data_IF_182327889791
#
_entry.id   IF_182327889791
#
_cell.length_a   1.000
_cell.length_b   1.000
_cell.length_c   1.000
_cell.angle_alpha   90.00
_cell.angle_beta   90.00
_cell.angle_gamma   90.00
#
_symmetry.space_group_name_H-M   'P 1'
#
loop_
_entity.id
_entity.type
_entity.pdbx_description
1 polymer ?
#
# COMPACT_ATOMS: atom_id res chain seq x y z
N UNK A 1 -32.94 32.67 8.84
CA UNK A 1 -31.58 32.22 7.92
C UNK A 1 -31.71 31.31 7.84
N UNK A 2 -31.39 30.95 6.64
CA UNK A 2 -31.23 29.10 6.38
C UNK A 2 -30.12 29.06 6.89
N UNK A 3 -29.94 28.43 7.53
CA UNK A 3 -29.18 27.11 8.06
C UNK A 3 -28.44 26.63 6.88
N UNK A 4 -27.47 26.98 6.22
CA UNK A 4 -26.33 26.41 5.20
C UNK A 4 -26.21 24.97 5.29
N UNK A 5 -26.03 24.34 6.31
CA UNK A 5 -26.17 22.80 6.76
C UNK A 5 -27.21 22.06 6.05
N UNK A 6 -28.10 22.65 6.71
CA UNK A 6 -29.80 22.07 6.45
C UNK A 6 -30.07 22.01 4.77
N UNK A 7 -29.37 23.25 4.12
CA UNK A 7 -29.64 23.09 2.98
C UNK A 7 -29.00 22.21 2.09
N UNK A 8 -27.71 22.13 2.12
CA UNK A 8 -26.71 20.61 2.28
C UNK A 8 -27.07 19.46 2.62
N UNK A 9 -27.84 19.40 3.18
CA UNK A 9 -28.13 18.07 3.61
C UNK A 9 -29.22 17.36 2.78
N UNK A 10 -30.22 18.54 2.11
CA UNK A 10 -31.35 18.38 1.46
C UNK A 10 -31.03 17.72 -0.01
N UNK A 11 -29.62 18.54 -0.04
CA UNK A 11 -29.72 18.24 -1.84
C UNK A 11 -28.31 16.56 -1.20
N UNK A 12 -27.95 16.48 -0.72
CA UNK A 12 -26.99 15.43 -0.12
C UNK A 12 -27.65 14.05 0.22
N UNK A 13 -28.63 14.28 0.53
CA UNK A 13 -29.32 12.86 1.37
C UNK A 13 -29.22 11.87 0.75
N UNK A 14 -30.46 11.89 -0.40
CA UNK A 14 -30.43 11.00 -1.35
C UNK A 14 -29.09 10.37 -2.01
N UNK A 15 -28.11 10.79 -2.27
CA UNK A 15 -26.85 10.19 -2.89
C UNK A 15 -26.29 8.94 -1.39
N UNK A 16 -26.18 10.05 -0.19
CA UNK A 16 -25.53 9.24 0.98
C UNK A 16 -26.42 8.14 1.30
N UNK A 17 -27.97 8.10 0.92
CA UNK A 17 -28.91 6.83 1.32
C UNK A 17 -28.32 5.82 0.35
N UNK A 18 -28.35 6.25 -0.96
CA UNK A 18 -28.45 5.17 -2.17
C UNK A 18 -26.96 4.58 -1.73
N UNK A 19 -25.59 5.39 -1.46
CA UNK A 19 -24.42 4.71 -0.76
C UNK A 19 -24.01 4.28 0.07
N UNK A 20 -24.93 4.07 1.16
CA UNK A 20 -24.77 3.43 2.30
C UNK A 20 -25.85 2.34 2.15
N UNK A 21 -26.88 1.73 1.29
CA UNK A 21 -27.78 0.78 0.88
C UNK A 21 -26.41 0.21 0.01
N UNK A 22 -25.85 0.31 -0.92
CA UNK A 22 -24.90 0.00 -1.67
C UNK A 22 -24.04 -0.53 -0.84
N UNK A 23 -23.43 0.27 -0.04
CA UNK A 23 -22.47 -0.28 0.88
C UNK A 23 -22.57 -1.62 1.90
N UNK A 24 -23.60 -1.25 1.70
CA UNK A 24 -24.07 -2.28 3.20
C UNK A 24 -23.43 -1.50 4.63
N UNK A 25 -23.97 -0.30 4.98
CA UNK A 25 -23.05 0.69 5.77
C UNK A 25 -24.14 1.05 6.76
N UNK A 26 -24.85 1.36 7.74
CA UNK A 26 -25.51 2.11 8.70
C UNK A 26 -25.83 3.01 7.77
N UNK A 27 -26.32 4.16 7.54
CA UNK A 27 -26.66 4.88 6.71
C UNK A 27 -26.95 6.33 7.72
N UNK A 28 -27.02 6.31 9.05
CA UNK A 28 -26.97 7.11 9.95
C UNK A 28 -25.30 7.61 10.57
N UNK A 29 -24.80 6.82 10.41
CA UNK A 29 -23.25 6.66 9.97
C UNK A 29 -22.57 7.37 9.61
N UNK A 30 -22.95 7.19 8.25
CA UNK A 30 -22.57 7.45 6.99
C UNK A 30 -22.93 9.37 6.96
N UNK A 31 -24.26 9.64 7.81
CA UNK A 31 -24.28 10.70 7.46
C UNK A 31 -23.58 11.51 8.64
N UNK A 32 -23.34 11.19 9.58
CA UNK A 32 -23.15 11.54 10.74
C UNK A 32 -21.06 12.00 10.15
N UNK A 33 -20.89 11.07 9.65
CA UNK A 33 -19.09 11.32 8.99
C UNK A 33 -19.00 12.41 8.28
N UNK A 34 -20.73 12.29 6.58
CA UNK A 34 -20.90 13.46 6.13
C UNK A 34 -20.31 14.42 6.59
N UNK A 35 -21.34 14.66 7.79
CA UNK A 35 -22.33 16.09 8.05
C UNK A 35 -20.61 16.38 9.22
N UNK A 36 -19.08 15.63 9.56
CA UNK A 36 -18.36 15.98 10.37
C UNK A 36 -17.40 16.30 9.26
N UNK A 37 -16.68 15.51 8.34
CA UNK A 37 -15.92 16.11 7.35
C UNK A 37 -16.05 17.10 6.35
N UNK A 38 -17.51 17.09 5.99
CA UNK A 38 -17.90 18.18 5.06
C UNK A 38 -19.05 19.18 5.39
N UNK A 39 -19.70 19.07 6.67
CA UNK A 39 -21.11 19.77 6.67
C UNK A 39 -21.91 19.43 5.40
N UNK A 40 -21.96 18.23 5.01
CA UNK A 40 -22.52 17.84 3.41
C UNK A 40 -22.64 18.55 2.13
N UNK A 41 -21.25 19.37 2.12
CA UNK A 41 -20.77 20.16 1.41
C UNK A 41 -19.95 19.33 -0.07
N UNK A 42 -20.21 19.22 -0.74
CA UNK A 42 -19.46 18.08 -1.82
C UNK A 42 -18.52 18.94 -2.22
N UNK A 43 -18.45 20.23 -2.16
CA UNK A 43 -17.20 21.04 -2.70
C UNK A 43 -16.38 21.40 -1.55
N UNK A 44 -16.49 20.79 -0.64
CA UNK A 44 -15.57 20.76 0.33
C UNK A 44 -14.21 20.95 0.58
N UNK A 45 -13.28 21.92 0.93
CA UNK A 45 -11.35 21.93 1.04
C UNK A 45 -11.33 22.55 2.18
N UNK A 46 -9.81 22.48 2.37
CA UNK A 46 -9.49 22.74 3.65
C UNK A 46 -8.61 24.10 2.95
N UNK A 47 -9.32 25.28 3.00
CA UNK A 47 -8.97 26.63 2.57
C UNK A 47 -8.16 27.47 3.68
N UNK A 48 -7.22 27.63 3.98
CA UNK A 48 -6.79 28.61 5.34
C UNK A 48 -7.45 30.09 4.71
N UNK A 49 -7.90 30.90 5.58
CA UNK A 49 -8.89 32.35 5.74
C UNK A 49 -7.62 33.18 5.76
N UNK A 50 -7.74 34.62 5.06
CA UNK A 50 -6.89 35.54 4.94
C UNK A 50 -5.72 35.64 5.23
N UNK A 51 -5.99 35.71 6.52
CA UNK A 51 -4.54 35.76 7.33
C UNK A 51 -3.42 34.99 7.62
N UNK A 52 -4.22 33.19 7.04
CA UNK A 52 -3.03 32.70 6.83
C UNK A 52 -2.77 31.77 5.39
N UNK A 53 -3.45 32.68 4.81
CA UNK A 53 -3.86 32.14 2.87
C UNK A 53 -2.37 31.73 2.43
N UNK A 54 -0.79 31.75 2.77
CA UNK A 54 0.26 31.03 2.64
C UNK A 54 0.74 29.50 3.34
N UNK A 55 -0.56 29.02 3.64
CA UNK A 55 -1.17 27.61 4.09
C UNK A 55 -1.59 27.00 2.84
N UNK A 56 -2.38 28.02 1.79
CA UNK A 56 -2.93 27.13 0.43
C UNK A 56 -1.59 26.90 -0.38
N UNK A 57 -0.97 25.95 -0.55
CA UNK A 57 0.42 25.51 -1.09
C UNK A 57 -0.30 24.62 -2.06
N UNK A 58 -1.44 23.80 -2.01
CA UNK A 58 -1.70 22.65 -3.12
C UNK A 58 -2.45 23.38 -4.09
N UNK A 59 -1.93 23.05 -5.15
CA UNK A 59 -3.54 23.36 -6.40
C UNK A 59 -3.87 22.32 -6.71
N UNK A 60 -5.49 22.29 -6.63
CA UNK A 60 -6.46 20.95 -6.53
C UNK A 60 -6.56 21.18 -8.11
N UNK A 61 -7.25 20.22 -8.18
CA UNK A 61 -7.89 19.20 -9.53
C UNK A 61 -8.65 20.19 -10.59
N UNK A 62 -9.52 21.43 -9.64
CA UNK A 62 -10.10 22.68 -10.60
C UNK A 62 -9.22 24.22 -10.64
N UNK A 63 -8.08 24.05 -10.06
CA UNK A 63 -6.86 25.40 -10.10
C UNK A 63 -7.34 25.73 -8.71
N UNK A 64 -7.88 25.68 -8.16
CA UNK A 64 -7.52 26.58 -7.03
C UNK A 64 -7.08 26.13 -5.77
N UNK A 65 -6.36 27.11 -5.02
CA UNK A 65 -5.48 26.86 -4.02
C UNK A 65 -6.40 26.58 -2.55
N UNK A 66 -5.22 25.32 -2.01
CA UNK A 66 -6.23 24.87 -0.65
C UNK A 66 -4.82 24.68 -0.02
N UNK A 67 -4.97 23.83 1.28
CA UNK A 67 -4.02 23.61 2.06
C UNK A 67 -3.45 21.75 2.27
N UNK A 68 -4.67 21.40 1.34
CA UNK A 68 -4.22 20.04 0.90
C UNK A 68 -5.10 19.80 -0.74
N UNK A 69 -4.80 18.37 -0.47
CA UNK A 69 -5.71 17.92 -2.01
C UNK A 69 -7.19 17.49 -1.20
N UNK A 70 -7.04 17.57 0.23
CA UNK A 70 -8.61 17.04 0.46
C UNK A 70 -10.23 18.01 0.10
N UNK A 71 -10.25 16.35 -0.74
CA UNK A 71 -11.61 17.48 -0.99
C UNK A 71 -13.56 16.47 -1.30
N UNK A 72 -14.10 17.11 -1.11
CA UNK A 72 -15.56 16.47 -1.48
C UNK A 72 -16.44 15.72 0.13
N UNK A 73 -17.09 15.34 0.34
CA UNK A 73 -18.19 14.82 1.65
C UNK A 73 -17.15 14.02 2.39
N UNK A 74 -16.22 13.41 2.04
CA UNK A 74 -15.67 12.34 2.76
C UNK A 74 -13.87 12.91 2.72
N UNK A 75 -13.76 13.94 2.28
CA UNK A 75 -12.38 14.94 2.21
C UNK A 75 -11.08 14.53 2.09
N UNK A 76 -11.47 13.41 1.02
CA UNK A 76 -10.32 12.24 0.60
C UNK A 76 -9.44 13.08 -0.10
N UNK A 77 -8.12 13.13 0.40
CA UNK A 77 -6.83 13.28 -0.80
C UNK A 77 -6.70 12.26 -1.84
N UNK A 78 -6.10 13.26 -2.74
CA UNK A 78 -5.82 12.68 -4.14
C UNK A 78 -5.63 10.82 -4.20
N UNK A 79 -4.46 10.87 -3.26
CA UNK A 79 -4.27 9.24 -3.27
C UNK A 79 -5.22 8.74 -2.93
N UNK A 80 -6.08 8.81 -1.87
CA UNK A 80 -6.96 7.98 -0.78
C UNK A 80 -7.72 8.14 -1.78
N UNK A 81 -8.49 9.15 -2.37
CA UNK A 81 -9.49 9.05 -3.72
C UNK A 81 -9.05 8.33 -4.83
N UNK A 82 -7.91 7.82 -4.90
CA UNK A 82 -7.31 6.78 -6.63
C UNK A 82 -6.90 6.01 -6.27
N UNK A 83 -7.10 5.62 -4.72
CA UNK A 83 -7.10 3.92 -4.63
C UNK A 83 -8.83 3.92 -3.98
N UNK A 84 -9.35 4.36 -3.62
CA UNK A 84 -11.24 4.28 -3.36
C UNK A 84 -11.73 4.07 -4.68
N UNK A 85 -11.69 4.97 -5.62
CA UNK A 85 -12.12 4.71 -6.69
C UNK A 85 -11.31 3.39 -7.71
N UNK A 86 -10.17 3.25 -7.75
CA UNK A 86 -9.72 1.90 -8.52
C UNK A 86 -9.94 0.70 -7.38
N UNK A 87 -10.84 0.60 -6.01
CA UNK A 87 -11.13 -0.49 -5.13
C UNK A 87 -12.53 -0.79 -5.80
N UNK A 88 -13.36 0.23 -5.55
CA UNK A 88 -14.99 0.42 -5.60
C UNK A 88 -15.21 0.98 -6.77
N UNK A 89 -15.02 2.10 -7.53
CA UNK A 89 -15.14 2.44 -8.64
C UNK A 89 -16.32 2.00 -9.80
N UNK A 90 -15.96 0.44 -9.93
CA UNK A 90 -16.82 -0.33 -10.64
C UNK A 90 -17.95 -0.48 -10.14
N UNK A 91 -17.83 -0.59 -8.93
CA UNK A 91 -19.16 -1.25 -8.09
C UNK A 91 -19.94 0.28 -8.60
N UNK A 92 -19.94 1.42 -8.52
CA UNK A 92 -20.43 2.62 -8.71
C UNK A 92 -20.38 2.99 -10.09
N UNK A 93 -19.65 2.62 -11.13
CA UNK A 93 -20.42 2.83 -12.58
C UNK A 93 -19.35 3.28 -13.58
N UNK A 94 -17.85 3.79 -12.18
CA UNK A 94 -16.91 3.65 -13.07
C UNK A 94 -16.13 2.64 -14.14
N UNK A 95 -16.25 2.73 -15.13
CA UNK A 95 -15.59 1.67 -16.21
C UNK A 95 -14.30 1.78 -16.13
N UNK A 96 -13.46 0.68 -16.09
CA UNK A 96 -11.67 -0.27 -15.26
C UNK A 96 -11.42 0.54 -14.37
N UNK A 97 -11.97 0.82 -13.70
CA UNK A 97 -11.44 1.94 -12.51
C UNK A 97 -10.30 1.81 -11.90
N UNK A 98 -10.13 0.25 -11.90
CA UNK A 98 -9.01 -0.50 -10.93
C UNK A 98 -7.86 -0.17 -11.82
N UNK A 99 -7.32 0.45 -13.19
CA UNK A 99 -6.51 0.56 -14.01
C UNK A 99 -6.24 2.30 -14.35
N UNK A 100 -7.24 2.78 -13.53
CA UNK A 100 -7.02 4.19 -13.58
C UNK A 100 -5.74 5.25 -13.09
N UNK A 101 -5.00 5.62 -14.18
CA UNK A 101 -3.94 6.50 -12.99
C UNK A 101 -4.25 7.32 -12.17
N UNK A 102 -3.47 8.04 -10.77
CA UNK A 102 -3.93 9.34 -9.87
C UNK A 102 -4.16 10.25 -10.55
N UNK A 103 -4.00 10.48 -11.73
CA UNK A 103 -4.35 11.90 -12.56
C UNK A 103 -6.01 11.53 -13.05
N UNK A 104 -6.01 10.59 -13.38
CA UNK A 104 -7.50 10.27 -13.94
C UNK A 104 -8.30 9.96 -13.40
N UNK A 105 -8.02 9.43 -11.58
CA UNK A 105 -9.38 9.19 -10.71
C UNK A 105 -9.13 10.47 -10.36
N UNK A 106 -8.28 11.21 -10.15
CA UNK A 106 -8.82 12.91 -9.87
C UNK A 106 -9.28 13.86 -10.63
N UNK A 107 -9.78 13.30 -12.08
CA UNK A 107 -10.25 14.35 -13.07
C UNK A 107 -11.44 14.91 -12.44
N UNK A 108 -11.66 16.20 -12.76
CA UNK A 108 -12.73 16.88 -12.45
C UNK A 108 -14.08 15.79 -12.73
N UNK A 109 -14.13 15.12 -13.58
CA UNK A 109 -15.83 14.13 -13.83
C UNK A 109 -15.74 13.39 -13.13
N UNK A 110 -14.66 13.07 -12.37
CA UNK A 110 -14.80 11.69 -10.81
C UNK A 110 -14.90 12.93 -9.73
N UNK A 111 -13.76 13.70 -9.70
CA UNK A 111 -14.15 14.07 -7.98
C UNK A 111 -15.32 15.24 -7.99
N UNK A 112 -15.91 15.46 -8.76
CA UNK A 112 -17.29 16.27 -8.83
C UNK A 112 -18.24 15.43 -8.76
N UNK A 113 -18.83 14.44 -9.13
CA UNK A 113 -19.48 13.23 -9.02
C UNK A 113 -20.41 13.24 -7.42
N UNK A 114 -21.15 13.58 -7.13
CA UNK A 114 -21.94 13.58 -5.95
C UNK A 114 -21.84 12.23 -5.53
N UNK A 115 -22.51 11.45 -6.06
CA UNK A 115 -23.28 9.85 -6.12
C UNK A 115 -21.82 8.83 -5.91
N UNK A 116 -20.94 9.57 -7.08
CA UNK A 116 -19.78 8.45 -6.64
C UNK A 116 -18.73 9.01 -4.94
N UNK A 117 -18.71 10.80 -4.86
CA UNK A 117 -18.21 10.85 -3.95
C UNK A 117 -18.56 9.82 -2.59
N UNK A 118 -20.19 10.03 -2.58
CA UNK A 118 -20.87 9.41 -1.61
C UNK A 118 -20.68 7.94 -1.31
N UNK A 119 -20.47 7.08 -2.58
CA UNK A 119 -20.38 5.85 -2.24
C UNK A 119 -18.93 5.21 -2.06
N UNK A 120 -17.58 6.10 -2.13
CA UNK A 120 -16.43 6.13 -1.69
C UNK A 120 -16.25 6.42 -0.05
N UNK A 121 -17.23 7.38 0.17
CA UNK A 121 -17.27 7.50 1.43
C UNK A 121 -18.21 6.02 2.52
N UNK A 122 -18.75 5.95 1.78
CA UNK A 122 -19.59 4.61 2.41
C UNK A 122 -18.93 3.41 2.48
N UNK A 123 -17.93 2.75 1.33
CA UNK A 123 -17.08 1.75 1.20
C UNK A 123 -16.04 2.10 2.58
N UNK A 124 -15.80 3.82 2.44
CA UNK A 124 -14.64 3.98 3.56
C UNK A 124 -15.33 3.70 4.79
N UNK A 125 -16.24 4.10 5.09
CA UNK A 125 -16.88 4.17 6.41
C UNK A 125 -17.49 2.59 7.05
N UNK A 126 -17.89 1.99 6.22
CA UNK A 126 -17.99 0.45 6.49
C UNK A 126 -16.63 -0.36 6.66
N UNK A 127 -15.73 -0.20 5.63
CA UNK A 127 -14.37 -0.49 6.23
C UNK A 127 -13.78 -0.22 7.64
N UNK A 128 -13.90 0.86 8.00
CA UNK A 128 -14.00 1.75 9.19
C UNK A 128 -14.31 1.10 10.19
N UNK A 129 -15.99 1.00 10.37
CA UNK A 129 -16.91 0.30 11.36
C UNK A 129 -16.37 -1.28 11.48
N UNK A 130 -15.92 -2.24 10.50
CA UNK A 130 -15.43 -3.20 10.68
C UNK A 130 -13.97 -2.83 11.66
N UNK A 131 -12.83 -2.68 10.86
CA UNK A 131 -12.08 -2.17 12.00
C UNK A 131 -11.76 -2.00 13.18
N UNK A 132 -12.91 -0.59 13.43
CA UNK A 132 -12.71 -0.32 14.83
C UNK A 132 -13.38 -1.33 15.49
N UNK A 133 -14.32 -2.10 15.59
CA UNK A 133 -14.61 -2.64 16.17
C UNK A 133 -13.94 -4.09 16.21
N UNK A 134 -13.42 -4.43 15.68
CA UNK A 134 -12.22 -5.49 16.11
C UNK A 134 -10.83 -5.18 16.87
N UNK A 135 -10.44 -3.55 16.38
CA UNK A 135 -9.47 -3.10 17.27
C UNK A 135 -10.14 -2.70 18.44
N UNK A 136 -11.06 -2.51 19.22
CA UNK A 136 -11.39 -2.70 20.51
C UNK A 136 -12.70 -1.60 20.77
N UNK A 137 -12.81 -0.76 20.06
CA UNK A 137 -14.15 -0.11 20.18
C UNK A 137 -15.11 -0.20 19.68
N UNK A 138 -16.14 0.33 20.67
CA UNK A 138 -17.88 -0.45 20.90
C UNK A 138 -19.20 0.23 20.42
N UNK A 139 -18.14 1.58 20.11
CA UNK A 139 -18.97 2.57 19.69
C UNK A 139 -18.64 2.72 18.13
N UNK A 140 -19.76 2.74 16.98
CA UNK A 140 -19.32 3.25 16.01
C UNK A 140 -18.81 4.49 15.31
N UNK A 141 -19.69 5.23 15.36
CA UNK A 141 -19.21 6.46 15.45
C UNK A 141 -18.14 6.90 15.78
N UNK A 142 -17.65 6.80 17.18
CA UNK A 142 -16.33 7.25 17.77
C UNK A 142 -15.54 6.32 16.75
N UNK A 143 -15.46 5.22 16.45
CA UNK A 143 -14.40 4.22 15.40
C UNK A 143 -14.11 5.12 14.76
N UNK A 144 -15.17 5.27 13.80
CA UNK A 144 -15.24 6.03 12.63
C UNK A 144 -14.44 7.35 12.85
N UNK A 145 -14.72 7.80 13.77
CA UNK A 145 -14.20 8.87 13.80
C UNK A 145 -12.56 8.92 14.72
N UNK A 146 -12.02 7.84 15.56
CA UNK A 146 -10.70 7.76 15.32
C UNK A 146 -9.98 7.47 14.63
N UNK A 147 -10.54 6.64 13.45
CA UNK A 147 -9.72 6.05 12.11
C UNK A 147 -9.41 7.10 10.89
N UNK A 148 -10.70 7.76 10.86
CA UNK A 148 -10.45 8.82 9.86
C UNK A 148 -9.68 10.62 10.53
N UNK A 149 -10.06 10.21 11.95
CA UNK A 149 -9.26 12.12 12.18
C UNK A 149 -7.88 11.55 12.67
N UNK A 150 -7.50 10.73 13.33
CA UNK A 150 -6.18 10.38 13.85
C UNK A 150 -5.46 9.28 12.60
N UNK A 151 -5.69 9.03 11.74
CA UNK A 151 -5.65 8.28 10.23
C UNK A 151 -5.67 6.94 10.81
N UNK A 152 -5.04 6.02 10.05
CA UNK A 152 -5.17 4.64 10.22
C UNK A 152 -4.60 4.45 11.34
N UNK A 153 -3.04 4.49 11.58
CA UNK A 153 -2.01 4.18 12.42
C UNK A 153 -2.33 4.86 13.87
N UNK A 154 -2.52 5.79 13.83
CA UNK A 154 -2.83 7.00 15.05
C UNK A 154 -4.22 6.57 15.18
N UNK A 155 -5.44 6.24 14.76
CA UNK A 155 -6.59 5.74 15.29
C UNK A 155 -6.43 4.07 15.69
N UNK A 156 -5.61 3.34 15.09
CA UNK A 156 -5.67 1.71 15.24
C UNK A 156 -4.90 1.64 16.44
N UNK A 157 -4.05 2.37 17.08
CA UNK A 157 -3.13 1.87 18.25
C UNK A 157 -4.56 3.05 19.23
N UNK A 158 -4.72 3.71 19.22
CA UNK A 158 -5.71 4.22 20.07
C UNK A 158 -6.66 3.12 20.01
N UNK A 159 -7.62 2.75 19.28
CA UNK A 159 -8.74 2.25 19.35
C UNK A 159 -7.93 0.68 20.21
N UNK A 160 -7.00 0.56 19.97
CA UNK A 160 -6.26 -0.95 20.54
C UNK A 160 -6.29 -0.45 22.35
N UNK A 161 -5.61 0.93 22.04
CA UNK A 161 -5.15 1.10 23.74
C UNK A 161 -6.76 1.53 24.41
N UNK A 162 -8.12 1.68 24.11
CA UNK A 162 -9.44 1.78 24.05
C UNK A 162 -9.35 0.20 24.63
N UNK A 163 -9.07 -1.25 24.53
CA UNK A 163 -9.35 -2.15 25.05
C UNK A 163 -8.42 -2.81 25.99
N UNK A 164 -7.49 -2.45 25.67
CA UNK A 164 -6.12 -3.03 26.59
C UNK A 164 -6.08 -1.86 27.42
N UNK A 165 -5.97 -0.99 27.39
CA UNK A 165 -5.56 0.18 28.96
C UNK A 165 -6.36 1.54 28.74
N UNK A 166 -7.86 1.27 29.07
CA UNK A 166 -8.67 2.12 28.97
C UNK A 166 -8.50 3.35 30.24
N UNK A 167 -7.90 2.86 30.83
CA UNK A 167 -7.22 4.45 31.80
C UNK A 167 -5.82 4.79 31.58
N UNK A 168 -5.40 4.17 30.58
CA UNK A 168 -4.31 5.17 30.13
C UNK A 168 -4.51 6.57 30.07
N UNK A 169 -3.08 7.13 29.87
CA UNK A 169 -3.25 8.32 30.17
C UNK A 169 -3.45 8.59 28.10
N UNK A 170 -4.20 10.14 27.73
CA UNK A 170 -3.75 9.95 25.97
C UNK A 170 -2.55 10.18 25.80
N UNK A 171 -1.89 11.13 26.48
CA UNK A 171 -0.27 11.21 26.27
C UNK A 171 0.94 10.26 26.22
N UNK A 172 0.26 9.00 26.70
CA UNK A 172 1.17 7.94 26.63
C UNK A 172 0.53 6.98 25.00
N UNK A 173 -0.26 7.59 25.15
CA UNK A 173 -0.49 6.61 23.17
C UNK A 173 -0.58 8.17 22.04
N UNK A 174 -0.70 9.01 22.14
CA UNK A 174 -0.87 9.59 21.53
C UNK A 174 0.33 11.27 21.61
N UNK A 175 0.58 11.20 20.42
CA UNK A 175 2.04 12.50 20.38
C UNK A 175 1.63 14.00 20.41
N UNK A 176 2.60 14.54 21.34
CA UNK A 176 1.52 15.50 22.08
C UNK A 176 1.18 16.99 20.86
N UNK A 177 1.36 16.45 19.15
CA UNK A 177 1.28 17.13 17.99
C UNK A 177 0.37 17.04 17.79
N UNK A 178 -0.22 15.86 18.06
CA UNK A 178 -1.83 15.25 17.61
C UNK A 178 -2.53 15.54 19.22
N UNK A 179 -2.14 15.94 20.03
CA UNK A 179 -3.13 16.13 21.33
C UNK A 179 -3.38 17.75 21.14
N UNK A 180 -2.53 18.72 20.88
CA UNK A 180 -2.11 20.51 20.85
C UNK A 180 -2.81 21.07 19.46
N UNK A 181 -2.74 19.96 17.90
CA UNK A 181 -4.08 20.08 17.26
C UNK A 181 -5.82 19.61 17.75
N UNK A 182 -5.49 18.85 19.01
CA UNK A 182 -7.17 18.47 18.62
C UNK A 182 -7.46 19.17 20.56
N UNK A 183 -7.02 20.35 21.17
CA UNK A 183 -7.94 20.05 22.41
C UNK A 183 -8.85 19.80 22.78
N UNK A 184 -10.17 20.21 22.39
CA UNK A 184 -11.20 19.59 22.82
C UNK A 184 -11.81 18.25 23.27
N UNK A 185 -10.54 17.28 21.89
CA UNK A 185 -10.79 16.20 22.31
C UNK A 185 -10.24 15.67 23.38
N UNK A 186 -9.05 16.25 23.10
CA UNK A 186 -7.72 15.38 24.43
C UNK A 186 -7.10 15.95 25.66
N UNK A 187 -7.31 17.42 25.53
CA UNK A 187 -7.43 18.42 26.55
C UNK A 187 -6.20 18.57 26.89
N UNK A 188 -5.07 18.70 28.04
CA UNK A 188 -3.72 17.96 27.86
C UNK A 188 -2.83 17.32 27.34
N UNK A 189 -3.71 16.08 27.14
CA UNK A 189 -3.45 14.89 27.44
C UNK A 189 -3.57 14.26 28.65
N UNK A 190 -3.15 14.38 29.39
CA UNK A 190 -3.69 14.19 30.73
C UNK A 190 -5.09 13.13 31.44
N UNK A 191 -5.36 13.13 30.34
CA UNK A 191 -7.29 12.64 30.47
C UNK A 191 -7.05 11.23 29.98
N UNK A 192 -7.96 10.15 30.79
CA UNK A 192 -7.99 8.68 29.63
C UNK A 192 -8.43 8.62 28.43
N UNK A 193 -7.62 7.36 27.71
CA UNK A 193 -7.86 6.86 26.44
C UNK A 193 -9.41 6.38 26.43
N UNK A 194 -10.15 6.25 27.00
CA UNK A 194 -11.53 5.91 27.24
C UNK A 194 -12.92 6.94 27.24
N UNK A 195 -12.01 8.50 28.42
CA UNK A 195 -12.79 9.54 28.03
C UNK A 195 -12.75 9.95 27.15
N UNK A 196 -11.44 10.22 26.28
CA UNK A 196 -11.45 10.80 25.04
C UNK A 196 -11.87 10.10 24.31
N UNK A 197 -12.17 8.54 23.61
CA UNK A 197 -13.07 8.02 23.25
C UNK A 197 -14.20 8.26 23.39
N UNK A 198 -14.86 8.52 23.64
CA UNK A 198 -16.51 8.76 24.69
C UNK A 198 -16.26 10.08 23.92
N UNK A 199 -15.53 11.26 24.14
CA UNK A 199 -15.47 12.33 23.23
C UNK A 199 -15.81 12.62 22.31
N UNK A 200 -15.10 11.58 21.37
CA UNK A 200 -15.51 11.49 19.91
C UNK A 200 -16.51 10.89 19.30
N UNK A 201 -17.46 10.03 19.98
CA UNK A 201 -18.83 9.71 19.68
C UNK A 201 -19.67 10.91 20.41
N UNK A 202 -19.31 11.82 21.24
CA UNK A 202 -20.13 12.72 21.47
C UNK A 202 -19.98 13.80 20.43
N UNK A 203 -19.27 13.69 19.84
CA UNK A 203 -18.49 14.59 18.89
C UNK A 203 -19.57 15.07 17.48
N UNK A 204 -19.71 13.56 17.39
CA UNK A 204 -20.73 13.02 16.08
C UNK A 204 -21.74 13.06 16.56
N UNK A 205 -22.73 13.25 17.77
CA UNK A 205 -23.61 12.97 18.17
C UNK A 205 -24.53 14.24 17.67
N UNK A 206 -23.83 15.83 17.42
CA UNK A 206 -24.24 16.52 16.95
C UNK A 206 -24.58 16.53 15.58
N UNK A 207 -24.63 15.55 15.14
CA UNK A 207 -25.38 15.20 13.38
C UNK A 207 -26.14 13.44 13.80
N UNK A 208 -26.53 13.81 14.69
CA UNK A 208 -27.63 12.75 14.93
C UNK A 208 -29.10 12.82 14.52
N UNK A 209 -29.50 14.17 14.46
CA UNK A 209 -30.67 14.77 13.73
C UNK A 209 -31.04 14.20 11.96
N UNK A 210 -29.40 14.17 11.57
CA UNK A 210 -29.67 13.92 10.05
C UNK A 210 -29.58 12.29 10.18
N UNK A 211 -28.98 11.66 11.09
CA UNK A 211 -28.50 10.10 10.92
C UNK A 211 -29.92 9.50 11.35
N UNK A 212 -30.61 10.01 11.92
CA UNK A 212 -32.53 9.93 11.88
C UNK A 212 -32.74 10.20 10.95
N UNK A 213 -32.90 11.51 10.18
CA UNK A 213 -33.54 11.15 9.35
C UNK A 213 -33.72 10.37 7.65
N UNK A 214 -32.00 10.06 7.43
CA UNK A 214 -31.70 9.26 6.46
C UNK A 214 -32.10 7.83 6.72
N UNK A 215 -32.16 7.27 8.21
CA UNK A 215 -32.68 5.80 8.33
C UNK A 215 -34.00 6.09 7.83
N UNK A 216 -35.03 7.19 8.32
CA UNK A 216 -36.59 7.31 7.15
C UNK A 216 -37.04 6.97 5.69
N UNK A 217 -35.53 7.54 5.07
CA UNK A 217 -35.50 7.43 3.88
C UNK A 217 -35.04 6.36 3.02
N UNK A 218 -34.31 5.45 4.24
CA UNK A 218 -33.26 4.34 3.88
C UNK A 218 -33.81 3.08 4.81
N UNK A 219 -35.21 2.83 4.74
CA UNK A 219 -35.60 1.59 5.59
C UNK A 219 -35.22 0.19 5.08
N UNK A 220 -33.57 0.01 5.76
CA UNK A 220 -33.28 -1.41 5.25
C UNK A 220 -32.02 -1.96 5.99
N UNK A 221 -31.24 -1.46 7.23
CA UNK A 221 -30.55 -1.94 7.48
C UNK A 221 -29.91 -1.62 8.53
N UNK A 222 -30.80 -1.72 10.20
CA UNK A 222 -30.36 -1.44 11.45
C UNK A 222 -29.46 -2.69 12.09
N UNK A 223 -28.38 -2.02 12.23
CA UNK A 223 -27.24 -2.90 13.08
C UNK A 223 -28.29 -3.71 14.20
N UNK A 224 -28.02 -4.47 14.32
CA UNK A 224 -28.72 -5.25 15.62
C UNK A 224 -27.70 -4.51 16.86
N UNK A 225 -28.52 -3.83 17.87
CA UNK A 225 -27.88 -3.94 19.07
C UNK A 225 -28.04 -5.03 19.59
N UNK A 226 -27.17 -4.63 20.91
CA UNK A 226 -26.05 -5.80 21.76
C UNK A 226 -25.05 -6.64 21.30
N UNK A 227 -24.19 -6.36 21.25
CA UNK A 227 -22.63 -7.34 21.90
C UNK A 227 -22.36 -8.14 22.76
N UNK A 228 -23.92 -8.96 23.20
CA UNK A 228 -23.80 -9.85 24.08
C UNK A 228 -23.29 -11.31 23.93
N UNK A 229 -22.48 -11.68 24.82
CA UNK A 229 -21.39 -12.69 24.29
C UNK A 229 -22.56 -13.88 24.78
N UNK A 230 -22.08 -14.94 23.02
CA UNK A 230 -22.28 -16.49 23.77
C UNK A 230 -21.50 -17.25 24.85
N UNK A 231 -22.20 -18.09 26.20
CA UNK A 231 -21.41 -19.23 26.47
C UNK A 231 -22.66 -20.48 26.08
N UNK A 232 -22.06 -21.62 26.22
CA UNK A 232 -22.21 -22.53 25.61
C UNK A 232 -23.00 -23.46 25.63
N UNK A 233 -23.80 -24.36 24.77
CA UNK A 233 -24.26 -25.56 24.79
C UNK A 233 -25.28 -26.20 23.93
N UNK A 234 -24.45 -27.30 24.04
CA UNK A 234 -25.30 -28.45 23.04
C UNK A 234 -25.73 -28.44 21.18
N UNK A 235 -24.80 -29.24 20.77
CA UNK A 235 -25.00 -30.05 19.12
C UNK A 235 -26.43 -30.66 19.72
N UNK A 236 -27.58 -30.86 18.42
CA UNK A 236 -26.78 -32.04 17.83
C UNK A 236 -27.06 -32.20 16.26
N UNK A 237 -26.29 -33.09 15.97
CA UNK A 237 -26.03 -33.44 14.70
C UNK A 237 -27.05 -34.17 13.71
N UNK A 238 -27.77 -34.17 12.90
CA UNK A 238 -27.73 -33.97 11.40
C UNK A 238 -28.35 -33.38 10.50
N UNK A 239 -28.16 -32.79 9.44
CA UNK A 239 -28.77 -33.05 7.88
C UNK A 239 -28.18 -31.80 7.02
N UNK A 240 -27.21 -32.23 5.64
CA UNK A 240 -26.84 -31.46 5.07
C UNK A 240 -27.46 -31.28 3.88
N UNK A 241 -28.02 -30.35 3.04
CA UNK A 241 -27.78 -29.93 2.28
C UNK A 241 -27.42 -28.07 2.11
N UNK A 242 -26.45 -27.79 0.66
CA UNK A 242 -25.93 -26.38 0.61
C UNK A 242 -26.65 -25.12 0.66
N UNK A 243 -26.65 -24.15 0.70
CA UNK A 243 -25.86 -23.00 -0.50
C UNK A 243 -25.22 -21.98 0.06
N UNK A 244 -23.98 -21.74 -0.76
CA UNK A 244 -23.36 -20.28 -1.05
C UNK A 244 -22.64 -19.61 0.16
N UNK A 245 -21.67 -19.55 0.56
CA UNK A 245 -21.15 -18.51 1.73
C UNK A 245 -21.84 -17.51 1.08
N UNK A 246 -22.07 -16.64 2.65
CA UNK A 246 -21.87 -15.01 2.93
C UNK A 246 -20.77 -15.02 3.38
N UNK A 247 -20.08 -13.62 3.09
CA UNK A 247 -18.77 -13.67 3.72
C UNK A 247 -18.51 -13.21 5.26
N UNK A 248 -17.83 -14.83 5.50
CA UNK A 248 -17.91 -14.77 7.18
C UNK A 248 -16.13 -14.09 7.37
N UNK A 249 -15.77 -13.72 8.53
CA UNK A 249 -14.69 -12.95 9.47
C UNK A 249 -13.19 -13.75 9.13
N UNK A 250 -12.89 -14.27 7.95
CA UNK A 250 -11.64 -14.83 7.56
C UNK A 250 -10.88 -14.02 6.51
N UNK A 251 -11.58 -12.42 6.84
CA UNK A 251 -11.00 -11.93 5.74
C UNK A 251 -9.76 -10.56 6.26
N UNK A 252 -9.31 -10.98 7.58
CA UNK A 252 -8.16 -10.50 8.39
C UNK A 252 -6.86 -11.47 9.45
N UNK A 253 -5.93 -10.99 8.46
CA UNK A 253 -5.06 -12.07 9.19
C UNK A 253 -4.23 -10.72 10.07
N UNK A 254 -3.67 -11.11 11.43
CA UNK A 254 -2.96 -10.05 12.09
C UNK A 254 -2.60 -11.46 13.18
N UNK A 255 -1.27 -10.49 14.15
CA UNK A 255 -0.53 -11.60 15.10
C UNK A 255 -1.68 -11.97 16.14
N UNK A 256 -1.00 -13.57 15.71
CA UNK A 256 -1.77 -14.47 16.69
C UNK A 256 -2.24 -15.44 15.44
N UNK A 257 -3.00 -14.64 14.38
CA UNK A 257 -3.20 -15.77 13.27
C UNK A 257 -2.34 -16.93 12.93
N UNK A 258 -2.82 -17.97 12.72
CA UNK A 258 -1.96 -19.08 12.18
C UNK A 258 -2.81 -20.11 11.16
N UNK A 259 -2.07 -20.60 9.99
CA UNK A 259 -2.76 -21.48 9.37
C UNK A 259 -1.91 -21.41 8.17
N UNK A 260 -2.83 -21.67 6.49
CA UNK A 260 -2.97 -21.63 5.18
C UNK A 260 -2.89 -19.83 4.80
N UNK A 261 -3.69 -19.35 5.52
CA UNK A 261 -4.33 -17.82 5.19
C UNK A 261 -2.57 -16.93 5.35
N UNK A 262 -2.21 -17.30 6.86
CA UNK A 262 -0.86 -16.50 7.00
C UNK A 262 0.44 -16.92 6.06
N UNK A 263 0.39 -18.44 6.10
CA UNK A 263 0.94 -18.80 5.01
C UNK A 263 1.56 -18.10 4.02
N UNK A 264 0.15 -17.90 2.74
CA UNK A 264 0.59 -17.42 1.97
C UNK A 264 1.07 -16.11 1.78
N UNK A 265 0.02 -15.29 2.96
CA UNK A 265 0.70 -13.78 3.27
C UNK A 265 2.34 -13.66 2.94
N UNK A 266 2.61 -14.21 4.39
CA UNK A 266 4.29 -14.52 4.46
C UNK A 266 4.94 -15.05 2.89
N UNK A 267 4.39 -15.66 2.34
CA UNK A 267 4.94 -16.35 0.68
C UNK A 267 5.09 -14.67 -0.20
N UNK A 268 3.61 -14.02 -0.17
CA UNK A 268 3.80 -12.66 -0.97
C UNK A 268 4.74 -11.78 -0.49
N UNK A 269 4.26 -11.68 0.83
CA UNK A 269 5.36 -10.50 1.12
C UNK A 269 6.79 -10.93 0.95
N UNK A 270 7.31 -12.30 1.42
CA UNK A 270 8.41 -13.18 0.65
C UNK A 270 9.20 -12.03 -0.60
N UNK A 271 7.75 -12.74 -1.92
CA UNK A 271 8.54 -12.30 -2.75
C UNK A 271 8.66 -11.25 -3.49
N UNK A 272 7.83 -10.48 -2.52
CA UNK A 272 7.88 -9.13 -2.72
C UNK A 272 9.15 -8.00 -2.31
N UNK A 273 9.84 -9.31 -1.70
CA UNK A 273 10.95 -8.45 -0.62
C UNK A 273 11.03 -7.98 0.64
N UNK A 274 9.39 -8.11 1.29
CA UNK A 274 9.50 -7.85 2.62
C UNK A 274 9.71 -8.57 3.70
N UNK A 275 11.01 -8.57 4.01
CA UNK A 275 11.57 -9.72 5.04
C UNK A 275 11.21 -9.85 6.85
N UNK A 276 11.02 -8.67 6.93
CA UNK A 276 10.76 -8.17 8.69
C UNK A 276 11.72 -7.35 9.12
N UNK A 277 12.83 -7.11 8.84
CA UNK A 277 13.79 -5.99 8.83
C UNK A 277 13.24 -5.28 9.92
N UNK A 278 14.25 -4.68 11.17
CA UNK A 278 15.15 -5.21 11.50
C UNK A 278 15.26 -6.32 12.56
N UNK A 279 13.84 -6.92 12.96
CA UNK A 279 13.37 -7.84 13.96
C UNK A 279 13.67 -9.80 13.54
N UNK A 280 14.05 -10.01 12.32
CA UNK A 280 14.39 -11.10 12.01
C UNK A 280 13.96 -11.54 10.49
N UNK A 281 14.48 -12.48 9.77
CA UNK A 281 13.96 -13.08 8.66
C UNK A 281 12.42 -13.70 8.69
N UNK A 282 11.61 -12.64 7.94
CA UNK A 282 10.59 -13.26 7.74
C UNK A 282 10.08 -15.17 7.53
N UNK A 283 9.17 -15.71 7.94
CA UNK A 283 9.30 -17.57 7.35
C UNK A 283 7.96 -17.66 7.34
N UNK A 284 7.44 -18.37 6.47
CA UNK A 284 6.39 -18.64 5.62
C UNK A 284 6.07 -20.34 6.28
N UNK A 285 5.89 -19.81 7.78
CA UNK A 285 5.66 -20.99 8.95
C UNK A 285 4.27 -21.25 8.95
N UNK A 286 3.55 -19.83 8.53
CA UNK A 286 2.22 -19.90 8.74
C UNK A 286 1.91 -19.80 10.16
N UNK A 287 2.82 -19.07 11.10
CA UNK A 287 2.41 -17.92 12.09
C UNK A 287 2.53 -16.70 12.32
N UNK A 288 1.64 -16.12 12.24
CA UNK A 288 1.65 -14.40 12.14
C UNK A 288 2.31 -13.84 13.63
N UNK A 289 3.75 -13.93 13.54
CA UNK A 289 4.48 -13.07 14.86
C UNK A 289 4.66 -11.58 14.86
N UNK A 290 5.16 -11.23 15.23
CA UNK A 290 6.45 -9.76 14.98
C UNK A 290 6.70 -9.82 13.77
N UNK A 291 7.73 -10.48 13.85
CA UNK A 291 8.44 -10.87 12.32
C UNK A 291 7.28 -10.55 10.86
N UNK A 292 6.33 -10.89 10.91
CA UNK A 292 5.04 -10.80 9.77
C UNK A 292 4.48 -9.73 10.03
N UNK A 293 4.34 -9.51 11.24
CA UNK A 293 3.73 -7.97 11.27
C UNK A 293 5.13 -6.66 11.04
N UNK A 294 5.96 -6.82 11.38
CA UNK A 294 6.77 -5.41 10.07
C UNK A 294 7.21 -5.80 8.90
N UNK A 295 6.66 -7.01 8.72
CA UNK A 295 7.35 -7.36 7.04
C UNK A 295 5.86 -6.46 6.49
N UNK A 296 4.24 -7.17 7.31
CA UNK A 296 2.88 -6.28 6.77
C UNK A 296 2.91 -4.46 7.26
N UNK A 297 3.82 -4.06 7.66
CA UNK A 297 4.01 -2.58 8.42
C UNK A 297 4.36 -1.90 7.31
N UNK A 298 5.82 -2.58 6.92
CA UNK A 298 6.57 -2.32 5.70
C UNK A 298 5.74 -2.12 4.53
N UNK A 299 5.26 -3.43 4.04
CA UNK A 299 4.76 -3.39 3.04
C UNK A 299 3.14 -2.06 2.37
N UNK A 300 3.17 -1.82 3.58
CA UNK A 300 2.16 -1.25 4.19
C UNK A 300 2.46 0.33 4.25
N UNK A 301 3.67 0.50 4.54
CA UNK A 301 4.65 1.86 4.22
C UNK A 301 4.68 1.98 3.05
N UNK A 302 5.76 1.40 2.04
CA UNK A 302 6.28 1.24 0.70
C UNK A 302 4.75 1.50 -0.33
N UNK A 303 3.41 1.10 0.38
CA UNK A 303 2.30 1.45 -0.56
C UNK A 303 1.24 1.89 -0.28
N UNK A 304 2.01 3.09 0.85
CA UNK A 304 0.99 4.09 1.15
C UNK A 304 -0.39 3.42 1.98
N UNK A 305 -0.35 2.44 1.99
CA UNK A 305 -1.08 2.16 3.05
C UNK A 305 -1.08 2.32 4.76
N UNK A 306 -2.12 2.23 5.49
CA UNK A 306 -1.71 2.14 6.81
C UNK A 306 -0.95 1.41 7.65
N UNK A 307 0.13 1.35 7.96
CA UNK A 307 1.26 0.59 8.83
C UNK A 307 1.22 0.08 10.02
N UNK A 308 -0.22 -0.50 9.96
CA UNK A 308 -1.12 -1.01 11.51
C UNK A 308 -0.63 -2.36 11.58
N UNK A 309 0.00 -3.16 10.64
CA UNK A 309 0.66 -4.47 10.94
C UNK A 309 -0.58 -5.55 10.73
N UNK A 310 -1.64 -5.06 10.01
CA UNK A 310 -3.20 -5.71 9.81
C UNK A 310 -3.30 -5.85 8.58
N UNK A 311 -2.75 -7.72 7.92
CA UNK A 311 -3.29 -7.65 6.57
C UNK A 311 -4.84 -7.87 6.45
N UNK A 312 -5.78 -6.99 6.35
CA UNK A 312 -7.45 -6.76 6.25
C UNK A 312 -7.13 -6.99 4.64
N UNK A 313 -8.50 -6.39 3.80
CA UNK A 313 -8.75 -6.41 2.99
C UNK A 313 -8.32 -5.51 1.76
N UNK A 314 -7.40 -4.52 2.06
CA UNK A 314 -7.00 -3.63 1.48
C UNK A 314 -5.47 -4.08 0.98
N UNK A 315 -5.08 -4.52 2.19
CA UNK A 315 -3.76 -5.14 2.28
C UNK A 315 -3.38 -6.45 1.50
N UNK A 316 -4.20 -6.91 1.33
CA UNK A 316 -4.72 -8.58 0.78
C UNK A 316 -4.32 -8.22 -0.45
N UNK A 317 -5.69 -7.26 -1.10
CA UNK A 317 -5.58 -6.88 -2.52
C UNK A 317 -4.29 -6.06 -2.90
N UNK A 318 -3.75 -5.44 -2.36
CA UNK A 318 -2.50 -4.58 -2.67
C UNK A 318 -1.53 -5.61 -2.76
N UNK A 319 -1.80 -6.43 -1.92
CA UNK A 319 -0.59 -7.38 -1.94
C UNK A 319 -0.88 -8.64 -3.27
N UNK A 320 -1.37 -8.88 -3.66
CA UNK A 320 -2.29 -9.91 -4.81
C UNK A 320 -1.97 -8.69 -5.74
N UNK A 321 -1.94 -7.74 -5.96
CA UNK A 321 -1.72 -6.88 -7.44
C UNK A 321 -0.46 -6.83 -7.45
N UNK A 322 0.22 -6.56 -6.12
CA UNK A 322 2.07 -6.52 -6.11
C UNK A 322 2.73 -7.52 -6.78
N UNK A 323 2.30 -8.91 -6.16
CA UNK A 323 2.43 -10.07 -6.90
C UNK A 323 2.04 -10.40 -8.09
N UNK A 324 1.23 -10.20 -8.78
CA UNK A 324 0.59 -10.12 -10.18
C UNK A 324 1.61 -8.97 -10.75
N UNK A 325 1.87 -7.73 -10.53
CA UNK A 325 2.42 -7.14 -11.04
C UNK A 325 4.17 -7.25 -11.11
N UNK A 326 4.46 -8.20 -10.25
CA UNK A 326 5.94 -8.05 -9.94
C UNK A 326 5.78 -9.80 -10.82
N UNK A 327 5.15 -10.47 -11.37
CA UNK A 327 4.69 -11.51 -12.04
C UNK A 327 4.82 -11.24 -13.33
N UNK A 328 4.31 -10.14 -13.85
CA UNK A 328 3.56 -9.83 -14.78
C UNK A 328 4.72 -9.03 -15.50
N UNK A 329 6.26 -8.30 -14.77
CA UNK A 329 7.51 -7.71 -14.86
C UNK A 329 8.32 -8.41 -14.80
N UNK A 330 7.58 -9.64 -14.77
CA UNK A 330 8.61 -11.03 -15.76
C UNK A 330 8.37 -11.55 -16.94
N UNK A 331 9.07 -10.75 -17.91
CA UNK A 331 8.77 -11.27 -19.28
C UNK A 331 8.97 -12.70 -19.27
N UNK A 332 7.75 -13.47 -19.60
CA UNK A 332 8.36 -14.40 -20.09
C UNK A 332 8.81 -14.61 -21.38
N UNK A 333 9.71 -14.67 -22.17
CA UNK A 333 10.51 -14.72 -22.84
C UNK A 333 12.37 -15.02 -23.36
N UNK A 334 12.98 -14.84 -22.07
CA UNK A 334 14.48 -15.04 -22.02
C UNK A 334 14.52 -16.19 -21.75
N UNK A 335 15.17 -17.41 -22.83
CA UNK A 335 15.95 -18.31 -22.02
C UNK A 335 17.06 -18.19 -20.67
N UNK A 336 16.35 -18.89 -19.68
CA UNK A 336 17.03 -17.78 -18.32
C UNK A 336 18.24 -18.45 -18.24
N UNK A 337 19.28 -18.29 -17.98
CA UNK A 337 21.20 -18.32 -17.89
C UNK A 337 21.34 -19.52 -17.21
N UNK A 338 20.24 -20.40 -16.17
CA UNK A 338 20.85 -21.35 -15.74
C UNK A 338 19.84 -22.59 -16.76
N UNK A 339 19.26 -22.39 -17.72
CA UNK A 339 19.32 -23.22 -18.75
C UNK A 339 19.90 -23.61 -19.98
N UNK A 340 21.05 -24.81 -19.74
CA UNK A 340 21.96 -25.53 -20.47
C UNK A 340 21.40 -25.11 -22.26
N UNK A 341 20.46 -24.28 -23.00
CA UNK A 341 19.95 -23.96 -23.93
C UNK A 341 20.36 -22.54 -24.13
N UNK A 342 20.75 -22.17 -22.91
CA UNK A 342 20.95 -20.36 -23.23
C UNK A 342 22.21 -19.82 -23.67
N UNK A 343 22.53 -19.23 -24.55
CA UNK A 343 23.76 -18.88 -25.38
C UNK A 343 24.72 -18.64 -24.45
N UNK A 344 24.95 -17.95 -22.89
CA UNK A 344 25.96 -17.57 -22.10
C UNK A 344 25.79 -18.43 -21.09
N UNK A 345 24.87 -19.77 -20.91
CA UNK A 345 25.01 -21.03 -20.04
C UNK A 345 26.62 -20.91 -19.63
N UNK A 346 27.56 -21.28 -20.12
CA UNK A 346 28.64 -21.31 -20.06
C UNK A 346 29.63 -20.20 -18.81
N UNK A 347 29.28 -19.23 -19.09
CA UNK A 347 29.39 -18.27 -18.10
C UNK A 347 28.42 -18.39 -17.11
N UNK A 348 27.63 -18.35 -16.64
CA UNK A 348 26.49 -18.78 -16.12
C UNK A 348 27.25 -20.10 -14.55
N UNK A 349 27.68 -20.92 -15.52
CA UNK A 349 27.90 -22.35 -14.66
C UNK A 349 29.62 -22.03 -14.15
N UNK A 350 29.83 -21.26 -14.94
CA UNK A 350 31.83 -20.74 -14.55
C UNK A 350 31.28 -19.76 -13.35
N UNK A 351 30.79 -18.84 -13.17
CA UNK A 351 30.44 -18.30 -12.21
C UNK A 351 29.89 -18.87 -11.11
N UNK A 352 28.77 -20.24 -11.68
CA UNK A 352 28.50 -20.58 -10.29
C UNK A 352 29.72 -21.88 -9.52
N UNK A 353 30.59 -22.28 -10.39
CA UNK A 353 31.83 -23.00 -9.96
C UNK A 353 32.76 -21.80 -9.21
N UNK A 354 32.95 -20.84 -9.00
CA UNK A 354 33.21 -20.01 -8.22
C UNK A 354 32.51 -19.38 -7.22
N UNK A 355 30.99 -19.15 -7.11
CA UNK A 355 30.22 -19.02 -5.97
C UNK A 355 30.09 -20.01 -5.24
N UNK A 356 30.33 -21.27 -5.75
CA UNK A 356 30.20 -22.47 -4.69
C UNK A 356 31.63 -22.99 -4.07
N UNK A 357 32.75 -22.26 -4.40
CA UNK A 357 33.62 -22.66 -3.72
C UNK A 357 33.86 -21.37 -2.49
N UNK A 358 33.30 -20.36 -2.63
CA UNK A 358 33.12 -19.20 -1.79
C UNK A 358 32.04 -19.89 -0.74
N UNK A 359 31.02 -20.09 -1.10
CA UNK A 359 29.76 -21.19 -0.19
C UNK A 359 30.60 -21.82 0.63
N UNK A 360 31.35 -23.28 -0.09
CA UNK A 360 32.19 -24.06 0.74
C UNK A 360 33.42 -23.76 1.93
N UNK A 361 34.11 -22.13 1.42
CA UNK A 361 34.39 -21.72 2.23
C UNK A 361 34.21 -20.97 3.57
N UNK A 362 33.19 -20.64 3.35
CA UNK A 362 32.19 -20.34 4.03
C UNK A 362 31.26 -21.16 5.18
N UNK A 363 31.43 -22.32 4.83
CA UNK A 363 30.98 -23.41 5.82
C UNK A 363 29.16 -23.54 5.00
N UNK A 364 28.56 -23.01 4.25
CA UNK A 364 27.49 -23.01 4.09
C UNK A 364 26.92 -23.82 2.44
N UNK A 365 26.00 -24.53 2.21
CA UNK A 365 25.44 -25.31 1.16
C UNK A 365 25.24 -23.98 0.13
N UNK A 366 25.22 -24.09 -1.61
CA UNK A 366 24.67 -23.31 -2.51
C UNK A 366 23.15 -23.13 -2.32
N UNK A 367 22.49 -22.35 -2.49
CA UNK A 367 21.03 -22.21 -2.92
C UNK A 367 20.46 -21.19 -3.79
N UNK A 368 18.86 -20.97 -3.53
CA UNK A 368 19.10 -19.77 -4.63
C UNK A 368 19.41 -18.83 -4.61
N UNK A 369 20.06 -18.03 -3.92
CA UNK A 369 21.11 -16.77 -3.58
C UNK A 369 22.31 -16.84 -3.92
N UNK A 370 22.87 -17.89 -3.93
CA UNK A 370 24.36 -18.51 -4.89
C UNK A 370 24.00 -18.24 -6.52
N UNK A 371 23.00 -19.30 -6.50
CA UNK A 371 22.39 -19.07 -8.18
C UNK A 371 21.97 -17.81 -8.68
N UNK A 372 21.56 -16.80 -8.46
CA UNK A 372 20.80 -15.75 -8.35
C UNK A 372 22.07 -14.02 -8.15
N UNK A 373 23.31 -14.83 -7.50
CA UNK A 373 25.10 -14.35 -7.64
C UNK A 373 25.34 -14.79 -8.69
N UNK A 374 25.03 -16.06 -9.06
CA UNK A 374 26.23 -16.68 -10.10
C UNK A 374 25.33 -15.88 -11.42
N UNK A 375 24.14 -15.74 -11.80
CA UNK A 375 23.66 -15.10 -12.66
C UNK A 375 23.93 -13.80 -12.90
N UNK A 376 24.19 -12.64 -11.64
CA UNK A 376 24.10 -11.59 -11.77
C UNK A 376 25.78 -11.26 -12.58
N UNK A 377 26.67 -12.35 -11.75
CA UNK A 377 27.92 -12.21 -11.96
C UNK A 377 28.18 -12.71 -13.90
N UNK A 378 27.68 -13.09 -14.09
CA UNK A 378 27.46 -14.08 -15.79
C UNK A 378 27.08 -12.83 -16.40
N UNK A 379 26.07 -12.26 -16.15
CA UNK A 379 25.19 -10.76 -17.28
C UNK A 379 26.25 -9.77 -16.58
N UNK A 380 26.92 -9.47 -15.65
CA UNK A 380 28.16 -8.35 -16.02
C UNK A 380 29.42 -8.88 -16.50
N UNK A 381 29.83 -9.91 -16.27
CA UNK A 381 31.03 -10.44 -17.39
C UNK A 381 30.67 -10.18 -18.65
N UNK A 382 29.42 -10.68 -18.87
CA UNK A 382 28.76 -10.94 -20.50
C UNK A 382 29.12 -9.21 -21.10
N UNK A 383 27.85 -8.60 -19.93
CA UNK A 383 28.24 -6.47 -20.09
C UNK A 383 29.71 -6.10 -20.37
N UNK A 384 30.43 -6.59 -19.22
CA UNK A 384 31.99 -6.20 -20.00
C UNK A 384 32.87 -7.27 -21.03
N UNK A 385 32.34 -7.85 -21.67
CA UNK A 385 32.55 -8.54 -22.92
C UNK A 385 33.75 -9.41 -22.60
N UNK A 386 33.69 -9.78 -21.54
CA UNK A 386 34.40 -11.42 -20.88
C UNK A 386 33.69 -12.51 -21.54
N UNK A 387 34.81 -12.90 -21.77
CA UNK A 387 34.61 -14.59 -23.21
C UNK A 387 34.64 -15.76 -22.35
N UNK A 388 35.29 -15.81 -20.82
CA UNK A 388 35.12 -16.71 -19.68
C UNK A 388 35.70 -15.87 -18.55
N UNK A 389 34.55 -16.70 -17.62
CA UNK A 389 34.89 -16.29 -15.96
C UNK A 389 36.36 -17.46 -15.48
N UNK A 390 37.70 -16.92 -15.21
CA UNK A 390 38.24 -18.12 -14.70
C UNK A 390 38.44 -17.89 -13.10
N UNK A 391 37.77 -16.89 -12.15
CA UNK A 391 37.71 -16.94 -10.74
C UNK A 391 36.53 -16.29 -10.35
N UNK A 392 36.00 -16.44 -9.70
CA UNK A 392 34.85 -15.57 -8.65
C UNK A 392 35.76 -14.63 -7.52
N UNK A 393 35.90 -13.75 -7.12
CA UNK A 393 36.43 -13.19 -6.14
C UNK A 393 35.45 -12.59 -5.51
N UNK A 394 35.76 -11.98 -4.27
CA UNK A 394 34.97 -11.69 -3.22
C UNK A 394 35.87 -10.60 -2.14
N UNK A 395 35.05 -9.45 -2.14
CA UNK A 395 35.80 -8.33 -1.11
C UNK A 395 35.67 -8.57 0.62
N UNK A 396 36.97 -8.21 1.30
CA UNK A 396 37.09 -8.82 2.31
C UNK A 396 35.86 -8.33 3.16
N UNK A 397 34.99 -7.35 2.83
CA UNK A 397 33.61 -6.82 3.53
C UNK A 397 32.48 -7.52 3.21
N UNK A 398 32.78 -8.29 1.86
CA UNK A 398 31.40 -9.28 1.25
C UNK A 398 30.78 -8.31 0.87
N UNK A 399 30.84 -7.12 0.01
CA UNK A 399 29.54 -6.25 -0.70
C UNK A 399 30.08 -6.25 -1.81
N UNK A 400 31.01 -6.75 -2.58
CA UNK A 400 31.50 -6.28 -3.96
C UNK A 400 31.98 -8.14 -4.11
N UNK A 401 31.50 -8.55 -5.51
CA UNK A 401 31.97 -9.56 -6.21
C UNK A 401 32.73 -9.27 -7.53
N UNK A 402 33.57 -10.28 -7.68
CA UNK A 402 33.87 -9.71 -9.56
C UNK A 402 33.90 -11.05 -10.67
N UNK A 403 33.49 -11.24 -11.20
CA UNK A 403 33.95 -12.25 -12.18
C UNK A 403 34.99 -11.48 -12.47
N UNK A 404 36.32 -13.02 -12.77
CA UNK A 404 38.04 -12.68 -13.60
C UNK A 404 38.25 -13.42 -14.62
N UNK A 405 38.12 -12.60 -15.77
CA UNK A 405 38.77 -13.27 -16.54
C UNK A 405 40.69 -12.92 -17.11
N UNK A 406 41.36 -14.30 -16.88
CA UNK A 406 42.52 -14.47 -16.67
C UNK A 406 43.49 -14.74 -15.26
N UNK A 407 44.46 -14.93 -14.95
CA UNK A 407 45.68 -15.17 -13.80
C UNK A 407 45.42 -13.73 -13.12
N UNK A 408 44.76 -14.31 -11.81
CA UNK A 408 44.67 -12.96 -10.50
C UNK A 408 45.43 -12.21 -10.24
N UNK A 409 46.96 -12.54 -10.63
CA UNK A 409 48.41 -11.79 -10.53
C UNK A 409 48.42 -11.28 -11.40
N UNK A 410 47.56 -11.14 -12.88
CA UNK A 410 47.87 -10.43 -14.18
C UNK A 410 47.65 -9.02 -14.06
N UNK A 411 48.35 -8.28 -14.69
CA UNK A 411 47.97 -6.93 -14.86
C UNK A 411 47.19 -6.81 -16.14
N UNK A 412 46.84 -7.93 -16.75
CA UNK A 412 46.03 -7.47 -17.82
C UNK A 412 44.62 -8.32 -17.58
N UNK A 413 44.36 -8.66 -16.03
CA UNK A 413 43.40 -9.34 -16.34
C UNK A 413 41.76 -8.63 -16.09
N UNK A 414 40.92 -9.26 -16.81
CA UNK A 414 39.17 -8.58 -16.74
C UNK A 414 38.71 -8.58 -16.20
N UNK A 415 38.33 -7.76 -15.39
CA UNK A 415 36.88 -7.85 -14.02
C UNK A 415 35.47 -7.32 -14.25
N UNK A 416 34.69 -8.30 -14.27
CA UNK A 416 32.85 -7.93 -13.94
C UNK A 416 32.70 -7.43 -12.58
N UNK A 417 32.32 -6.25 -12.07
CA UNK A 417 31.89 -5.56 -10.65
C UNK A 417 29.86 -6.14 -10.27
N UNK A 418 30.03 -7.14 -9.44
CA UNK A 418 28.69 -6.90 -8.95
C UNK A 418 28.41 -6.45 -7.45
N UNK A 419 27.04 -6.02 -7.19
CA UNK A 419 26.75 -5.74 -5.71
C UNK A 419 26.65 -7.27 -4.91
N UNK A 420 26.89 -7.36 -3.93
CA UNK A 420 26.56 -8.77 -3.35
C UNK A 420 25.37 -8.98 -3.20
N UNK A 421 24.90 -7.86 -2.25
CA UNK A 421 23.50 -7.46 -1.78
C UNK A 421 22.08 -7.50 -2.53
N UNK A 422 22.36 -7.05 -3.93
CA UNK A 422 21.39 -6.78 -5.11
C UNK A 422 21.70 -8.01 -5.27
N UNK A 423 22.63 -8.62 -5.83
CA UNK A 423 22.96 -9.48 -6.81
C UNK A 423 22.02 -11.15 -6.28
N UNK A 424 22.85 -11.23 -4.81
CA UNK A 424 21.54 -12.47 -4.24
C UNK A 424 20.53 -12.44 -4.37
N UNK A 425 19.34 -11.22 -4.33
CA UNK A 425 18.17 -10.84 -4.43
C UNK A 425 17.54 -10.51 -6.21
N UNK A 426 18.33 -10.42 -7.18
CA UNK A 426 18.69 -10.57 -8.33
C UNK A 426 17.74 -11.61 -8.88
N UNK A 427 16.54 -12.09 -9.42
CA UNK A 427 16.26 -13.56 -9.68
C UNK A 427 17.11 -13.68 -11.20
N UNK A 428 17.66 -14.73 -11.43
CA UNK A 428 18.04 -15.76 -12.53
C UNK A 428 17.28 -14.98 -14.18
N UNK A 429 16.37 -15.17 -14.04
CA UNK A 429 15.58 -14.61 -14.95
C UNK A 429 15.48 -13.15 -15.16
N UNK A 430 15.58 -12.08 -14.36
CA UNK A 430 16.07 -11.06 -14.49
C UNK A 430 17.80 -10.31 -15.04
N UNK A 431 18.70 -11.43 -14.24
CA UNK A 431 19.90 -11.37 -15.28
C UNK A 431 19.95 -11.92 -16.34
N UNK A 432 19.09 -12.61 -16.82
CA UNK A 432 18.99 -13.15 -18.57
C UNK A 432 18.64 -12.38 -18.81
N UNK A 433 17.75 -11.70 -18.86
CA UNK A 433 17.26 -10.42 -19.19
C UNK A 433 18.21 -9.31 -19.75
N UNK A 434 18.81 -8.67 -18.62
CA UNK A 434 20.33 -8.08 -19.25
C UNK A 434 20.84 -8.53 -19.75
N UNK A 435 21.70 -10.26 -20.47
CA UNK A 435 22.13 -10.35 -21.09
C UNK A 435 21.61 -10.49 -22.22
N UNK A 436 20.36 -10.48 -22.53
CA UNK A 436 19.76 -10.45 -23.90
C UNK A 436 19.39 -9.07 -24.73
N UNK A 437 19.36 -7.53 -23.22
CA UNK A 437 19.58 -6.54 -23.61
C UNK A 437 21.13 -5.94 -24.32
N UNK A 438 21.79 -6.80 -23.46
CA UNK A 438 23.11 -6.28 -23.97
C UNK A 438 23.46 -7.11 -25.30
N UNK A 439 22.89 -7.94 -25.82
CA UNK A 439 22.81 -8.57 -27.06
C UNK A 439 22.43 -7.72 -28.45
N UNK A 440 21.45 -7.09 -28.25
CA UNK A 440 20.34 -6.30 -29.12
C UNK A 440 21.96 -5.57 -29.64
N UNK A 441 21.98 -5.05 -31.13
CA UNK A 441 22.57 -4.10 -31.81
C UNK A 441 22.04 -3.12 -31.30
N UNK A 442 22.99 -2.12 -31.42
CA UNK A 442 22.27 -0.23 -30.32
C UNK A 442 22.09 0.09 -32.01
N UNK A 443 20.95 1.18 -32.63
CA UNK A 443 20.61 1.60 -33.36
C UNK A 443 21.18 2.71 -34.13
N UNK A 444 22.39 3.04 -33.63
CA UNK A 444 23.10 4.24 -33.67
C UNK A 444 24.32 4.00 -34.87
N UNK A 445 24.55 3.24 -35.60
CA UNK A 445 25.56 2.80 -36.81
C UNK A 445 24.95 2.34 -38.33
N UNK A 446 24.08 3.50 -38.42
CA UNK A 446 23.56 3.88 -39.65
C UNK A 446 22.88 5.20 -39.92
N UNK A 447 23.61 5.69 -40.30
CA UNK A 447 23.36 7.41 -40.88
C UNK A 447 24.62 7.08 -42.17
N UNK A 448 23.55 7.45 -43.20
CA UNK A 448 24.00 7.56 -44.59
C UNK A 448 24.69 9.24 -44.55
N UNK A 449 26.06 9.31 -45.03
CA UNK A 449 26.85 10.60 -45.30
C UNK A 449 25.79 11.56 -45.83
N UNK A 450 25.45 12.49 -45.61
CA UNK A 450 25.20 13.84 -46.50
C UNK A 450 25.61 14.83 -46.42
N UNK A 451 27.02 15.01 -47.29
CA UNK A 451 27.36 16.25 -47.58
C UNK A 451 26.25 17.38 -47.88
N UNK A 452 26.82 18.94 -47.13
CA UNK A 452 26.48 20.02 -47.16
C UNK A 452 27.21 21.28 -46.94
N UNK A 453 27.65 21.63 -47.98
CA UNK A 453 28.36 22.81 -48.00
C UNK A 453 28.37 23.60 -47.20
N UNK A 454 29.28 24.23 -46.61
CA UNK A 454 29.05 25.82 -45.96
C UNK A 454 29.06 26.93 -46.46
N UNK A 455 28.77 28.20 -46.58
CA UNK A 455 28.74 29.13 -46.67
C UNK A 455 30.07 30.03 -45.45
N UNK A 456 31.30 30.04 -46.22
CA UNK A 456 31.71 31.33 -45.14
C UNK A 456 31.24 32.81 -45.09
N UNK A 457 31.23 32.91 -44.21
CA UNK A 457 31.12 34.94 -43.80
C UNK A 457 32.12 34.86 -42.83
N UNK A 458 33.82 35.64 -43.68
CA UNK A 458 34.15 36.88 -43.22
C UNK A 458 33.75 38.23 -43.35
N UNK A 459 33.95 38.48 -42.12
CA UNK A 459 34.14 40.35 -42.39
C UNK A 459 35.65 40.88 -41.94
N UNK A 460 35.93 41.71 -42.12
CA UNK A 460 35.43 42.83 -42.90
C UNK A 460 36.03 43.81 -43.65
N UNK A 461 35.55 45.45 -43.32
CA UNK A 461 36.16 46.42 -44.58
C UNK A 461 35.49 46.90 -45.65
N UNK A 462 35.53 47.74 -46.32
CA UNK A 462 35.93 49.27 -45.26
C UNK A 462 34.45 50.42 -45.22
#
# INVERSE_FOLDING_TARGET
MSNTTDERWETARQDLANAAARAGVDPGVLAKIAGFESQYNPHARPIAGHKHAELNSVTQFDGVKAMSSAYGYGQFTNDTWAGMVRQYGEKYGVADARHLTVAQANAPALRNDTALQAGMLAEFTRENVVKGAWLGGQDADANVYALHNLGGAGGAAFLKAVREHPNERVDAVLSANVIKRNPGLYGDGSGTVEAAYQRMGQQMSRYERYAEDIRHVAPGQTPAASLSQPSPTHVPEHARVAPSHAPHASDVLKEGAHGSDVRALQEQLGKLGYTGEPKGSLRSDGHYGPVTRGAVEAFQRDHHLTPDGIAGPLTRRQLDNQVRLHAQDTPAKATPLNDPAHAQHALFQQAMSGVRKIDQQQGRPSDQHSENLAAALAAAAHGKGLSKIDHVVMSDDGRQAWGVQGSLNSPFKQMAPVDVAQAVHTPVAQSSEAVAQAAKPTPEAQQPAMNVLQPAVEGPHR
#
